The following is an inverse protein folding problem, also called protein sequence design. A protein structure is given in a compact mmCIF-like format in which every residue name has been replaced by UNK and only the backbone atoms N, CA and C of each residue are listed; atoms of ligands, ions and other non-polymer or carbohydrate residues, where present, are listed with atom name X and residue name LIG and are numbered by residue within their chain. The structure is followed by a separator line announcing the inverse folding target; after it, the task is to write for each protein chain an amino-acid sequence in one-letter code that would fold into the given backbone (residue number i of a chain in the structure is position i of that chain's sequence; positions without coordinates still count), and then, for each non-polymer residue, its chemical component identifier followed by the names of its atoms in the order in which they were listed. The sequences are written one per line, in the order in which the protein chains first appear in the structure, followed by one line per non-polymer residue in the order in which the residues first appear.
data_IF_297751357021
#
_entry.id   IF_297751357021
#
_cell.length_a   1.000
_cell.length_b   1.000
_cell.length_c   1.000
_cell.angle_alpha   90.00
_cell.angle_beta   90.00
_cell.angle_gamma   90.00
#
_symmetry.space_group_name_H-M   'P 1'
#
loop_
_entity.id
_entity.type
_entity.pdbx_description
1 polymer ?
#
# COMPACT_ATOMS: atom_id res chain seq x y z
N UNK A 1 -20.90 10.14 38.37
CA UNK A 1 -20.76 11.64 37.80
C UNK A 1 -18.84 11.40 38.27
N UNK A 2 -18.21 11.86 37.54
CA UNK A 2 -18.36 12.26 36.01
C UNK A 2 -17.11 11.84 35.44
N UNK A 3 -16.99 10.98 34.38
CA UNK A 3 -16.37 9.99 33.09
C UNK A 3 -14.74 11.37 32.95
N UNK A 4 -13.50 11.20 33.56
CA UNK A 4 -12.47 12.49 33.20
C UNK A 4 -12.34 12.15 31.67
N UNK A 5 -12.66 11.43 30.83
CA UNK A 5 -11.82 11.73 29.17
C UNK A 5 -12.83 12.39 28.42
N UNK A 6 -13.37 13.62 28.91
CA UNK A 6 -14.35 14.59 27.97
C UNK A 6 -13.79 15.89 27.46
N UNK A 7 -12.40 15.66 27.68
CA UNK A 7 -11.85 17.76 27.26
C UNK A 7 -10.26 17.40 26.26
N UNK A 8 -9.99 16.18 25.50
CA UNK A 8 -8.85 16.81 24.89
C UNK A 8 -9.79 17.28 23.26
N UNK A 9 -9.56 18.40 23.14
CA UNK A 9 -9.65 19.20 21.72
C UNK A 9 -10.93 18.51 20.49
N UNK A 10 -11.64 19.10 20.43
CA UNK A 10 -12.77 18.74 19.39
C UNK A 10 -12.92 19.98 18.77
N UNK A 11 -12.02 20.96 18.76
CA UNK A 11 -12.28 22.34 17.77
C UNK A 11 -11.85 22.79 16.29
N UNK A 12 -10.32 22.02 16.32
CA UNK A 12 -9.43 22.73 15.23
C UNK A 12 -8.51 21.40 14.89
N UNK A 13 -7.58 20.48 15.39
CA UNK A 13 -6.97 19.59 14.88
C UNK A 13 -7.68 18.67 15.25
N UNK A 14 -8.91 17.66 15.32
CA UNK A 14 -9.64 16.82 14.62
C UNK A 14 -10.01 17.07 13.16
N UNK A 15 -10.31 18.51 12.49
CA UNK A 15 -10.59 18.58 11.01
C UNK A 15 -9.20 18.44 10.21
N UNK A 16 -8.00 18.72 10.78
CA UNK A 16 -6.58 19.14 10.41
C UNK A 16 -6.37 17.75 9.88
N UNK A 17 -6.36 17.16 10.86
CA UNK A 17 -6.12 15.15 11.61
C UNK A 17 -6.91 14.46 10.38
N UNK A 18 -7.97 14.94 10.40
CA UNK A 18 -9.26 13.91 9.52
C UNK A 18 -8.78 14.54 8.23
N UNK A 19 -8.32 15.22 7.94
CA UNK A 19 -8.25 15.84 6.19
C UNK A 19 -6.77 15.36 5.66
N UNK A 20 -5.67 15.05 6.44
CA UNK A 20 -4.54 14.74 6.48
C UNK A 20 -4.46 12.78 6.53
N UNK A 21 -5.10 12.61 7.39
CA UNK A 21 -5.09 11.25 7.15
C UNK A 21 -6.31 10.62 6.10
N UNK A 22 -7.08 11.45 5.64
CA UNK A 22 -7.95 11.10 4.04
C UNK A 22 -6.82 11.16 3.45
N UNK A 23 -6.02 12.17 2.96
CA UNK A 23 -5.21 12.15 1.94
C UNK A 23 -4.20 11.36 1.85
N UNK A 24 -3.70 11.25 3.02
CA UNK A 24 -2.21 10.14 3.43
C UNK A 24 -2.46 8.47 3.00
N UNK A 25 -4.05 8.55 3.27
CA UNK A 25 -4.79 7.12 3.27
C UNK A 25 -4.63 6.62 1.29
N UNK A 26 -5.37 7.71 0.81
CA UNK A 26 -5.61 8.07 -0.69
C UNK A 26 -3.93 7.92 -1.44
N UNK A 27 -3.22 8.52 -0.61
CA UNK A 27 -1.81 8.40 -1.34
C UNK A 27 -0.90 7.49 -1.17
N UNK A 28 -1.13 6.53 0.02
CA UNK A 28 -0.54 5.66 0.65
C UNK A 28 -1.18 3.95 -0.06
N UNK A 29 -2.50 4.46 -0.58
CA UNK A 29 -3.11 3.38 -1.28
C UNK A 29 -2.67 3.34 -2.59
N UNK A 30 -2.61 4.58 -3.38
CA UNK A 30 -1.81 5.00 -4.74
C UNK A 30 -0.01 4.07 -4.85
N UNK A 31 0.44 4.99 -3.57
CA UNK A 31 1.80 3.77 -3.49
C UNK A 31 2.01 2.75 -3.21
N UNK A 32 0.92 1.80 -2.47
CA UNK A 32 0.94 0.57 -1.96
C UNK A 32 0.80 -0.14 -3.63
N UNK A 33 -0.33 0.30 -4.33
CA UNK A 33 -0.88 -0.29 -5.69
C UNK A 33 0.26 -0.50 -6.54
N UNK A 34 0.99 0.72 -6.84
CA UNK A 34 2.12 0.48 -7.57
C UNK A 34 3.72 0.16 -7.17
N UNK A 35 3.93 -0.14 -6.19
CA UNK A 35 5.22 -1.03 -5.02
C UNK A 35 4.52 -1.93 -5.70
N UNK A 36 3.24 -2.41 -5.69
CA UNK A 36 3.09 -3.72 -5.48
C UNK A 36 3.04 -4.60 -6.56
N UNK A 37 2.23 -3.44 -7.56
CA UNK A 37 2.82 -3.94 -9.01
C UNK A 37 3.94 -4.36 -9.53
N UNK A 38 4.72 -3.44 -9.04
CA UNK A 38 6.38 -3.37 -9.58
C UNK A 38 7.07 -4.34 -8.82
N UNK A 39 6.82 -4.97 -7.67
CA UNK A 39 7.14 -5.91 -7.41
C UNK A 39 6.70 -7.36 -7.85
N UNK A 40 5.22 -7.24 -8.08
CA UNK A 40 4.69 -8.25 -9.11
C UNK A 40 5.42 -8.54 -10.61
N UNK A 41 5.87 -7.87 -11.25
CA UNK A 41 6.44 -7.76 -12.48
C UNK A 41 7.69 -8.65 -12.74
N UNK A 42 8.42 -8.90 -11.13
CA UNK A 42 9.72 -9.80 -11.06
C UNK A 42 8.99 -11.08 -11.11
N UNK A 43 8.04 -11.41 -10.05
CA UNK A 43 7.57 -12.65 -9.98
C UNK A 43 7.15 -12.98 -11.66
N UNK A 44 6.37 -12.04 -12.40
CA UNK A 44 5.91 -12.46 -13.77
C UNK A 44 7.04 -13.11 -14.60
N UNK A 45 8.42 -12.34 -14.39
CA UNK A 45 9.45 -13.05 -15.24
C UNK A 45 10.15 -14.73 -14.59
N UNK A 46 9.83 -14.50 -12.89
CA UNK A 46 10.35 -16.11 -13.38
C UNK A 46 9.51 -17.17 -13.43
N UNK A 47 8.16 -16.97 -13.55
CA UNK A 47 7.26 -17.87 -13.41
C UNK A 47 7.02 -18.03 -14.71
N UNK A 48 7.72 -17.14 -15.97
CA UNK A 48 7.72 -17.13 -16.96
C UNK A 48 8.64 -18.44 -18.06
N UNK A 49 9.88 -18.18 -16.72
CA UNK A 49 10.76 -19.09 -17.01
C UNK A 49 10.63 -20.87 -16.99
N UNK A 50 9.68 -20.88 -15.46
CA UNK A 50 8.95 -22.11 -14.92
C UNK A 50 7.92 -22.64 -16.26
N UNK A 51 7.38 -22.25 -16.81
CA UNK A 51 6.52 -22.54 -17.58
C UNK A 51 7.18 -22.66 -18.87
N UNK A 52 8.04 -22.18 -19.73
CA UNK A 52 9.25 -22.47 -20.67
C UNK A 52 9.97 -23.27 -20.67
N UNK A 53 10.53 -23.19 -19.52
CA UNK A 53 11.76 -24.20 -19.38
C UNK A 53 11.65 -25.37 -18.78
N UNK A 54 10.49 -25.83 -17.80
CA UNK A 54 9.79 -27.06 -17.27
C UNK A 54 8.86 -27.44 -18.35
N UNK A 55 8.24 -27.42 -19.15
CA UNK A 55 6.62 -27.41 -19.45
C UNK A 55 5.83 -27.48 -18.17
N UNK A 56 5.55 -26.81 -16.84
CA UNK A 56 4.62 -27.07 -15.84
C UNK A 56 3.41 -26.69 -16.67
N UNK A 57 2.14 -27.19 -16.11
CA UNK A 57 0.84 -26.70 -16.67
C UNK A 57 0.23 -25.32 -16.05
N UNK A 58 -0.06 -24.57 -16.80
CA UNK A 58 -0.34 -22.89 -16.90
C UNK A 58 -1.24 -23.09 -15.33
N UNK A 59 -2.10 -23.92 -15.09
CA UNK A 59 -2.80 -23.95 -13.87
C UNK A 59 -2.20 -23.87 -12.22
N UNK A 60 -1.50 -24.83 -12.36
CA UNK A 60 -0.25 -24.87 -11.54
C UNK A 60 0.44 -23.23 -11.12
N UNK A 61 1.00 -22.60 -12.58
CA UNK A 61 1.20 -21.34 -12.67
C UNK A 61 0.60 -19.70 -12.14
N UNK A 62 -0.70 -20.50 -12.73
CA UNK A 62 -1.74 -19.41 -11.93
C UNK A 62 -1.61 -19.73 -10.47
N UNK A 63 -1.78 -20.70 -10.12
CA UNK A 63 -1.92 -20.82 -8.45
C UNK A 63 -0.94 -20.60 -7.86
N UNK A 64 0.33 -20.79 -7.91
CA UNK A 64 1.47 -19.86 -7.48
C UNK A 64 1.22 -18.50 -7.67
N UNK A 65 1.24 -17.75 -9.02
CA UNK A 65 0.63 -16.53 -9.02
C UNK A 65 -0.28 -15.83 -8.04
N UNK A 66 -0.97 -16.60 -8.04
CA UNK A 66 -2.18 -16.25 -6.68
C UNK A 66 -1.60 -15.95 -5.62
N UNK A 67 -0.92 -17.29 -5.53
CA UNK A 67 -0.30 -17.42 -3.69
C UNK A 67 0.97 -16.73 -3.65
N UNK A 68 1.33 -15.53 -4.22
CA UNK A 68 2.68 -14.58 -4.54
C UNK A 68 1.41 -13.22 -3.55
N UNK A 69 0.58 -12.71 -4.31
CA UNK A 69 -0.04 -12.07 -3.98
C UNK A 69 0.24 -11.36 -2.58
N UNK A 70 -0.78 -12.42 -1.61
CA UNK A 70 -0.55 -12.11 -0.06
C UNK A 70 1.20 -12.22 0.69
N UNK A 71 1.84 -12.93 -0.41
CA UNK A 71 2.88 -12.76 0.37
C UNK A 71 3.71 -11.36 -0.39
N UNK A 72 3.97 -10.70 -1.33
CA UNK A 72 4.13 -9.79 -1.97
C UNK A 72 3.58 -8.57 -0.80
N UNK A 73 2.13 -8.73 -0.57
CA UNK A 73 1.47 -7.69 0.33
C UNK A 73 1.94 -7.63 1.49
N UNK A 74 1.98 -8.49 2.31
CA UNK A 74 2.88 -8.35 3.55
C UNK A 74 3.83 -7.78 3.77
N UNK A 75 4.78 -7.36 2.28
CA UNK A 75 6.39 -6.46 2.57
C UNK A 75 5.42 -5.24 1.77
N UNK A 76 4.97 -5.22 1.10
CA UNK A 76 4.73 -4.18 0.39
C UNK A 76 3.63 -2.91 1.22
N UNK A 77 3.23 -3.55 2.19
CA UNK A 77 2.09 -3.17 3.08
C UNK A 77 3.39 -1.69 3.94
N UNK A 78 3.88 -2.41 4.51
CA UNK A 78 4.95 -1.71 5.81
C UNK A 78 5.80 -0.56 4.94
N UNK A 79 6.13 -1.50 3.15
CA UNK A 79 7.29 -0.07 2.49
C UNK A 79 6.42 1.28 1.96
N UNK A 80 5.35 1.06 1.60
CA UNK A 80 4.39 1.67 0.79
C UNK A 80 4.53 2.84 1.90
N UNK A 81 4.32 3.13 2.69
CA UNK A 81 4.34 3.84 3.92
C UNK A 81 5.08 5.12 3.49
N UNK A 82 6.53 5.05 3.37
CA UNK A 82 7.47 5.97 2.53
C UNK A 82 6.55 6.73 1.71
N UNK A 83 6.82 5.90 -0.07
CA UNK A 83 6.18 6.72 -0.97
C UNK A 83 4.56 7.37 -0.18
N UNK A 84 3.88 6.86 0.39
CA UNK A 84 2.27 7.77 0.52
C UNK A 84 2.51 8.94 1.47
N UNK A 85 3.71 9.09 3.02
CA UNK A 85 4.09 10.20 2.87
C UNK A 85 4.97 10.97 2.18
N UNK A 86 5.69 10.57 1.20
CA UNK A 86 6.26 11.90 0.54
C UNK A 86 5.46 11.69 -0.53
N UNK A 87 4.25 11.58 -1.02
CA UNK A 87 3.42 11.85 -2.21
C UNK A 87 2.63 13.11 -1.04
N UNK A 88 1.99 12.70 0.38
CA UNK A 88 1.34 13.32 0.73
C UNK A 88 2.13 14.84 1.21
N UNK A 89 3.31 14.86 1.24
CA UNK A 89 4.30 16.19 2.15
C UNK A 89 4.09 16.85 0.91
N UNK A 90 4.65 16.06 -0.49
CA UNK A 90 4.54 16.75 -1.63
C UNK A 90 3.26 17.66 -2.39
N UNK A 91 2.59 16.83 -2.12
CA UNK A 91 0.92 17.33 -2.34
C UNK A 91 1.06 18.92 -1.12
N UNK A 92 1.29 18.79 0.05
CA UNK A 92 0.89 20.13 1.39
C UNK A 92 2.36 21.09 0.77
N UNK A 93 3.47 20.60 0.27
CA UNK A 93 4.46 21.65 0.23
C UNK A 93 4.10 22.60 -1.17
N UNK A 94 3.34 21.87 -2.28
CA UNK A 94 2.97 22.54 -3.46
C UNK A 94 1.71 23.45 -2.98
N UNK A 95 0.44 22.81 -2.17
CA UNK A 95 -0.55 23.82 -2.06
C UNK A 95 -0.03 25.10 -0.93
N UNK A 96 1.43 25.49 -0.37
CA UNK A 96 1.76 26.23 0.34
C UNK A 96 2.21 27.63 -0.55
#
# INVERSE_FOLDING_TARGET
MKNPLRGLSRGFLAIYDRYFYKELIQNYLFGLLFLTVLLMFNQLFILSKLFFEFNVPFDQVLALLMNQIPFVLSFSIPFAVLPGYLLTMGRFSTDS
#
